data_IF_089298665220
#
_entry.id   IF_089298665220
#
_cell.length_a   1.000
_cell.length_b   1.000
_cell.length_c   1.000
_cell.angle_alpha   90.00
_cell.angle_beta   90.00
_cell.angle_gamma   90.00
#
_symmetry.space_group_name_H-M   'P 1'
#
loop_
_entity.id
_entity.type
_entity.pdbx_description
1 polymer ?
#
# COMPACT_ATOMS: atom_id res chain seq x y z
N UNK A 1 -26.67 -5.34 11.33
CA UNK A 1 -26.31 -4.24 10.61
C UNK A 1 -25.27 -6.01 10.25
N UNK A 2 -25.33 -5.71 8.91
CA UNK A 2 -24.90 -6.44 7.81
C UNK A 2 -23.90 -5.81 6.39
N UNK A 3 -22.80 -6.42 6.37
CA UNK A 3 -21.76 -6.14 5.43
C UNK A 3 -20.84 -6.68 4.20
N UNK A 4 -20.62 -6.56 3.51
CA UNK A 4 -19.71 -7.45 2.36
C UNK A 4 -18.08 -7.46 3.03
N UNK A 5 -18.15 -8.30 2.67
CA UNK A 5 -16.38 -8.61 2.91
C UNK A 5 -15.97 -8.95 1.21
N UNK A 6 -14.68 -8.98 0.93
CA UNK A 6 -13.99 -9.44 -0.45
C UNK A 6 -14.65 -10.75 -0.07
N UNK A 7 -14.32 -11.60 -1.70
CA UNK A 7 -14.13 -12.93 -1.49
C UNK A 7 -12.84 -13.78 -1.21
N UNK A 8 -12.14 -13.20 -2.35
CA UNK A 8 -10.48 -13.13 -2.22
C UNK A 8 -9.83 -11.98 -2.04
N UNK A 9 -8.40 -12.32 -1.56
CA UNK A 9 -7.91 -11.14 -1.45
C UNK A 9 -7.15 -10.02 -2.85
N UNK A 10 -6.97 -9.09 -2.30
CA UNK A 10 -6.50 -8.02 -3.63
C UNK A 10 -5.41 -8.50 -4.63
N UNK A 11 -5.39 -8.68 -5.50
CA UNK A 11 -4.14 -9.20 -6.32
C UNK A 11 -2.64 -8.18 -6.20
N UNK A 12 -1.63 -8.23 -6.68
CA UNK A 12 -0.53 -7.75 -6.72
C UNK A 12 -1.04 -6.45 -7.83
N UNK A 13 -2.01 -7.04 -9.41
CA UNK A 13 -2.09 -6.20 -10.25
C UNK A 13 -3.21 -5.43 -9.63
N UNK A 14 -4.56 -5.57 -8.91
CA UNK A 14 -5.29 -4.46 -8.05
C UNK A 14 -4.29 -3.07 -7.35
N UNK A 15 -3.70 -3.86 -6.50
CA UNK A 15 -2.70 -3.15 -5.82
C UNK A 15 -1.94 -2.27 -7.05
N UNK A 16 -1.21 -2.80 -8.09
CA UNK A 16 -0.44 -1.56 -8.98
C UNK A 16 -1.19 -0.78 -9.61
N UNK A 17 -2.96 -1.13 -9.86
CA UNK A 17 -3.76 0.03 -10.80
C UNK A 17 -3.64 1.20 -9.15
N UNK A 18 -3.59 0.59 -8.18
CA UNK A 18 -3.84 1.67 -7.03
C UNK A 18 -2.45 2.86 -6.97
N UNK A 19 -1.37 1.84 -7.00
CA UNK A 19 -0.13 2.62 -7.49
C UNK A 19 -0.03 3.61 -8.59
N UNK A 20 -0.62 3.40 -9.69
CA UNK A 20 -0.25 3.65 -10.65
C UNK A 20 -0.99 5.23 -10.89
N UNK A 21 -2.34 4.95 -10.05
CA UNK A 21 -3.23 6.20 -9.97
C UNK A 21 -2.83 7.20 -9.15
N UNK A 22 -1.74 6.75 -8.57
CA UNK A 22 -0.94 7.87 -7.10
C UNK A 22 -1.97 7.46 -6.23
N UNK A 23 -2.08 6.38 -5.81
CA UNK A 23 -2.76 6.48 -4.53
C UNK A 23 -1.69 6.80 -3.36
N UNK A 24 -0.28 6.15 -3.29
CA UNK A 24 0.88 7.13 -2.42
C UNK A 24 0.83 8.51 -2.21
N UNK A 25 0.56 9.29 -3.17
CA UNK A 25 0.56 10.59 -3.96
C UNK A 25 -0.47 11.39 -3.73
N UNK A 26 -1.86 10.77 -3.07
CA UNK A 26 -3.53 11.31 -2.86
C UNK A 26 -3.35 11.36 -1.65
N UNK A 27 -3.24 12.09 -0.86
CA UNK A 27 -3.59 12.42 0.71
C UNK A 27 -4.66 11.78 1.38
N UNK A 28 -5.90 12.05 0.17
CA UNK A 28 -7.58 11.67 1.07
C UNK A 28 -7.53 10.11 0.70
N UNK A 29 -6.61 9.21 0.45
CA UNK A 29 -7.17 7.91 0.80
C UNK A 29 -6.56 7.80 2.07
N UNK A 30 -5.48 8.55 2.93
CA UNK A 30 -4.47 8.22 4.08
C UNK A 30 -5.49 9.12 5.61
N UNK A 31 -6.24 8.69 5.83
CA UNK A 31 -7.12 8.82 7.37
C UNK A 31 -7.07 8.64 8.37
N UNK A 32 -5.69 7.45 8.25
CA UNK A 32 -5.32 7.61 9.73
C UNK A 32 -3.83 8.15 10.19
N UNK A 33 -3.63 8.26 10.93
CA UNK A 33 -2.67 9.10 12.22
C UNK A 33 -1.57 8.23 11.72
N UNK A 34 -0.23 8.26 11.17
CA UNK A 34 0.58 7.62 11.20
C UNK A 34 1.81 7.56 12.59
N UNK A 35 1.71 6.60 13.18
CA UNK A 35 2.15 6.19 14.38
C UNK A 35 3.87 5.09 14.27
N UNK A 36 4.84 5.55 14.62
CA UNK A 36 5.94 4.40 14.72
C UNK A 36 6.71 4.56 15.75
N UNK A 37 7.17 3.95 16.81
CA UNK A 37 7.95 3.68 17.92
C UNK A 37 7.17 4.60 19.23
N UNK A 38 5.62 5.19 18.92
CA UNK A 38 4.91 5.90 19.58
C UNK A 38 5.09 7.14 19.83
N UNK A 39 5.81 7.47 18.24
CA UNK A 39 5.72 8.84 17.80
C UNK A 39 4.73 8.98 16.80
N UNK A 40 4.16 10.40 16.26
CA UNK A 40 3.24 10.53 15.28
C UNK A 40 4.20 11.34 13.97
N UNK A 41 4.16 10.15 12.90
CA UNK A 41 4.89 10.60 11.90
C UNK A 41 4.47 11.67 11.20
N UNK A 42 4.87 13.01 10.40
CA UNK A 42 3.99 13.54 9.41
C UNK A 42 4.05 12.94 8.42
N UNK A 43 3.56 13.62 7.29
CA UNK A 43 3.10 13.05 5.96
C UNK A 43 3.83 12.48 4.93
N UNK A 44 4.74 13.52 4.69
CA UNK A 44 6.25 13.21 4.51
C UNK A 44 7.14 12.30 4.58
N UNK A 45 7.25 12.03 6.35
CA UNK A 45 8.05 11.17 6.51
C UNK A 45 7.38 9.67 6.34
N UNK A 46 5.98 10.08 6.71
CA UNK A 46 5.19 8.56 6.61
C UNK A 46 5.64 8.43 5.00
N UNK A 47 5.32 8.68 4.15
CA UNK A 47 5.63 7.91 2.71
C UNK A 47 6.91 7.95 2.32
N UNK A 48 8.03 8.40 2.84
CA UNK A 48 9.09 7.99 2.82
C UNK A 48 9.26 6.25 3.15
N UNK A 49 8.46 5.72 4.77
CA UNK A 49 8.64 4.78 4.75
C UNK A 49 7.61 3.77 4.07
N UNK A 50 7.01 3.96 3.54
CA UNK A 50 6.16 3.24 2.44
C UNK A 50 6.61 2.93 1.01
N UNK A 51 7.94 2.57 1.14
CA UNK A 51 8.68 2.47 -0.55
C UNK A 51 8.98 0.82 -0.54
N UNK A 52 9.54 0.42 -1.89
CA UNK A 52 10.19 -0.85 -1.43
C UNK A 52 11.49 -0.81 -1.63
N UNK A 53 12.26 -1.54 -1.81
CA UNK A 53 13.54 -1.59 -1.44
C UNK A 53 14.86 -1.04 -2.39
N UNK A 54 14.08 -0.52 -3.62
CA UNK A 54 14.62 0.17 -4.56
C UNK A 54 14.16 2.02 -4.29
N UNK A 55 13.05 2.18 -3.29
CA UNK A 55 12.96 4.04 -2.76
C UNK A 55 11.59 4.07 -3.69
N UNK A 56 10.75 3.62 -4.62
CA UNK A 56 9.83 3.79 -5.49
C UNK A 56 8.97 3.12 -4.02
N UNK A 57 7.97 4.36 -3.87
CA UNK A 57 6.24 3.86 -3.62
C UNK A 57 5.52 2.24 -3.71
N UNK A 58 5.61 1.72 -2.94
CA UNK A 58 4.66 0.45 -2.99
C UNK A 58 5.38 -0.19 -1.81
N UNK A 59 4.93 -1.48 -2.07
CA UNK A 59 4.69 -2.54 -1.02
C UNK A 59 5.82 -3.03 -1.31
N UNK A 60 6.37 -3.72 0.59
CA UNK A 60 8.02 -3.69 0.76
C UNK A 60 8.80 -5.40 -0.10
N UNK A 61 7.74 -5.62 -0.71
CA UNK A 61 8.25 -7.60 -1.82
C UNK A 61 8.06 -7.06 -2.67
N UNK A 62 8.31 -5.72 -3.43
CA UNK A 62 8.29 -5.65 -4.97
C UNK A 62 9.80 -4.94 -5.06
N UNK A 63 9.89 -4.63 -6.07
CA UNK A 63 10.95 -3.84 -6.78
C UNK A 63 10.78 -3.25 -8.11
N UNK A 64 11.35 -1.93 -7.93
CA UNK A 64 11.23 -0.85 -9.22
C UNK A 64 10.28 -0.60 -9.18
N UNK A 65 8.91 -0.23 -8.09
CA UNK A 65 7.82 0.10 -8.35
C UNK A 65 7.17 -1.06 -9.12
N UNK A 66 7.38 -2.54 -8.84
CA UNK A 66 6.66 -3.39 -9.52
C UNK A 66 6.47 -4.78 -8.72
N UNK A 67 5.41 -5.45 -8.88
CA UNK A 67 5.54 -6.72 -8.57
C UNK A 67 6.58 -7.98 -8.86
N UNK A 68 6.41 -8.89 -8.09
CA UNK A 68 7.49 -9.96 -8.98
C UNK A 68 6.97 -10.57 -10.58
N UNK A 69 7.39 -10.62 -11.22
CA UNK A 69 6.88 -11.32 -12.88
C UNK A 69 5.95 -12.53 -12.37
N UNK A 70 5.04 -13.06 -13.00
CA UNK A 70 4.33 -14.15 -12.85
C UNK A 70 3.35 -14.41 -11.35
N UNK A 71 3.35 -13.12 -10.75
CA UNK A 71 2.91 -13.21 -9.69
C UNK A 71 1.01 -11.79 -9.75
N UNK A 72 1.21 -11.36 -11.08
CA UNK A 72 0.39 -10.40 -11.06
C UNK A 72 -1.68 -10.60 -10.71
N UNK A 73 -1.72 -12.43 -10.64
CA UNK A 73 -3.23 -12.77 -9.48
C UNK A 73 -2.61 -13.46 -8.40
N UNK A 74 -1.70 -13.55 -7.66
CA UNK A 74 -1.61 -13.37 -6.71
C UNK A 74 -1.42 -12.44 -5.56
N UNK A 75 -1.76 -12.84 -4.41
CA UNK A 75 -2.41 -11.78 -3.37
C UNK A 75 -1.20 -10.53 -3.14
N UNK A 76 -1.35 -9.59 -3.13
CA UNK A 76 -0.40 -8.04 -2.59
C UNK A 76 0.12 -9.05 -1.62
N UNK A 77 1.45 -8.92 -1.09
CA UNK A 77 1.99 -8.70 0.08
C UNK A 77 3.22 -7.62 0.64
N UNK A 78 3.54 -7.63 2.06
CA UNK A 78 4.46 -6.67 2.36
C UNK A 78 3.86 -5.19 2.19
N UNK A 79 2.43 -5.04 2.43
CA UNK A 79 1.92 -3.95 2.51
C UNK A 79 2.18 -3.72 3.95
N UNK A 80 1.96 -2.86 4.77
CA UNK A 80 1.12 -2.67 5.88
C UNK A 80 0.06 -2.19 6.06
N UNK A 81 -0.55 -1.88 7.54
CA UNK A 81 -1.85 -1.73 7.81
C UNK A 81 -2.16 -0.60 6.97
N UNK A 82 -1.27 0.78 7.61
CA UNK A 82 -2.08 2.06 6.50
C UNK A 82 -1.98 1.97 5.32
N UNK A 83 -0.90 1.19 4.65
CA UNK A 83 -1.19 0.80 2.84
C UNK A 83 -2.56 0.02 2.53
N UNK A 84 -2.79 -1.14 3.36
CA UNK A 84 -3.95 -1.30 3.22
C UNK A 84 -4.93 -0.66 3.43
N UNK A 85 -5.52 0.15 4.12
CA UNK A 85 -6.50 1.29 4.76
C UNK A 85 -6.43 2.11 3.64
N UNK A 86 -5.50 2.61 2.95
CA UNK A 86 -5.70 3.76 1.82
C UNK A 86 -5.65 3.17 0.43
N UNK A 87 -5.92 1.69 0.60
CA UNK A 87 -6.33 0.53 -0.52
C UNK A 87 -7.56 0.73 -0.83
N UNK A 88 -8.50 0.22 0.65
CA UNK A 88 -9.87 0.08 0.88
C UNK A 88 -11.03 1.17 0.76
#
# INVERSE_FOLDING_TARGET
DDFFIGKYEVTNREYKRFVDAGGYRNREYWRHPFVKDGEELTWDEAMREFVDPSGQPGPSTWMGGDYPAGRDEYPVSGVSWYEAAAYA
#
